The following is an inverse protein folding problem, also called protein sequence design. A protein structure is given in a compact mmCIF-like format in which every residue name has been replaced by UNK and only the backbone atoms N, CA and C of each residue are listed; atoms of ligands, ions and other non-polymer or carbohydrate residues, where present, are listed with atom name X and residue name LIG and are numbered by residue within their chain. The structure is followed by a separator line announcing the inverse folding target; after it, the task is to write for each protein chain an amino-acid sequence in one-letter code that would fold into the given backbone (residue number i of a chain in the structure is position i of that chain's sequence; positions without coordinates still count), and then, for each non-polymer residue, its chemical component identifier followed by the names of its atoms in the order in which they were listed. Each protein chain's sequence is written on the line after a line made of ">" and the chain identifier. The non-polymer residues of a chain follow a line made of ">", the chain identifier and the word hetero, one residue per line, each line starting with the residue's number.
data_IF_356920924821
#
_entry.id   IF_356920924821
#
_cell.length_a   1.000
_cell.length_b   1.000
_cell.length_c   1.000
_cell.angle_alpha   90.00
_cell.angle_beta   90.00
_cell.angle_gamma   90.00
#
_symmetry.space_group_name_H-M   'P 1'
#
loop_
_entity.id
_entity.type
_entity.pdbx_description
1 polymer ?
#
# COMPACT_ATOMS: atom_id res chain seq x y z
N UNK A 1 -54.54 18.39 52.63
CA UNK A 1 -55.65 17.51 51.46
C UNK A 1 -54.97 18.12 50.89
N UNK A 2 -54.32 16.58 50.39
CA UNK A 2 -54.05 16.98 48.66
C UNK A 2 -55.10 16.05 47.91
N UNK A 3 -55.19 17.21 46.81
CA UNK A 3 -56.80 16.47 45.97
C UNK A 3 -56.21 15.01 45.39
N UNK A 4 -56.45 13.50 45.42
CA UNK A 4 -56.16 12.71 44.84
C UNK A 4 -57.20 12.83 43.40
N UNK A 5 -56.32 13.01 42.29
CA UNK A 5 -56.73 13.11 40.94
C UNK A 5 -57.09 11.24 40.42
N UNK A 6 -58.20 11.39 40.17
CA UNK A 6 -58.39 9.92 39.46
C UNK A 6 -57.70 9.69 38.51
N UNK A 7 -57.31 8.37 38.35
CA UNK A 7 -56.80 7.83 37.60
C UNK A 7 -57.77 7.54 35.75
N UNK A 8 -56.61 8.26 35.17
CA UNK A 8 -57.38 8.33 33.77
C UNK A 8 -57.70 7.04 33.30
N UNK A 9 -59.15 6.70 32.96
CA UNK A 9 -59.14 5.69 32.42
C UNK A 9 -58.65 5.29 30.86
N UNK A 10 -58.25 4.11 30.91
CA UNK A 10 -57.38 3.39 29.58
C UNK A 10 -57.95 3.67 28.23
N UNK A 11 -57.66 4.18 27.34
CA UNK A 11 -58.36 5.11 26.04
C UNK A 11 -58.82 3.49 25.72
N UNK A 12 -60.70 3.51 25.47
CA UNK A 12 -61.26 2.52 24.71
C UNK A 12 -60.50 2.24 23.23
N UNK A 13 -59.77 0.67 23.47
CA UNK A 13 -59.32 0.56 21.90
C UNK A 13 -60.61 0.39 21.11
N UNK A 14 -60.75 1.75 20.07
CA UNK A 14 -61.47 1.83 18.78
C UNK A 14 -61.04 0.11 18.66
N UNK A 15 -62.47 -0.63 17.70
CA UNK A 15 -62.12 -1.52 17.12
C UNK A 15 -61.46 -1.63 15.88
N UNK A 16 -59.85 -1.54 16.19
CA UNK A 16 -58.89 -1.39 14.96
C UNK A 16 -59.59 -2.17 13.78
N UNK A 17 -59.93 -1.77 12.71
CA UNK A 17 -60.52 -2.85 11.61
C UNK A 17 -59.64 -4.06 11.01
N UNK A 18 -60.05 -5.27 10.96
CA UNK A 18 -59.80 -6.44 10.41
C UNK A 18 -58.31 -6.42 9.39
N UNK A 19 -58.73 -5.11 8.85
CA UNK A 19 -57.20 -4.99 7.90
C UNK A 19 -56.12 -4.48 8.55
N UNK A 20 -56.46 -3.52 9.58
CA UNK A 20 -55.01 -2.97 9.89
C UNK A 20 -54.35 -4.49 11.28
N UNK A 21 -55.03 -5.04 11.59
CA UNK A 21 -54.64 -6.19 12.32
C UNK A 21 -53.94 -7.46 11.01
N UNK A 22 -54.55 -7.62 10.11
CA UNK A 22 -54.48 -8.63 9.24
C UNK A 22 -53.12 -8.02 8.88
N UNK A 23 -52.58 -6.69 8.94
CA UNK A 23 -51.68 -5.67 8.02
C UNK A 23 -50.51 -6.28 8.76
N UNK A 24 -51.12 -5.83 10.27
CA UNK A 24 -49.91 -5.74 11.23
C UNK A 24 -49.48 -6.99 12.31
N UNK A 25 -50.18 -8.24 11.85
CA UNK A 25 -49.86 -8.84 12.60
C UNK A 25 -49.01 -10.10 11.83
N UNK A 26 -48.47 -9.93 10.39
CA UNK A 26 -47.54 -10.80 10.06
C UNK A 26 -46.14 -9.82 10.24
N UNK A 27 -46.62 -8.10 10.05
CA UNK A 27 -45.16 -7.34 10.49
C UNK A 27 -44.59 -7.80 11.83
N UNK A 28 -45.33 -8.04 12.98
CA UNK A 28 -44.99 -8.03 14.58
C UNK A 28 -45.02 -9.57 14.44
N UNK A 29 -45.01 -10.33 13.41
CA UNK A 29 -44.88 -11.84 13.64
C UNK A 29 -43.20 -12.06 13.16
N UNK A 30 -42.83 -11.09 11.92
CA UNK A 30 -41.51 -10.86 11.38
C UNK A 30 -40.45 -10.66 12.44
N UNK A 31 -41.19 -9.08 12.37
CA UNK A 31 -40.16 -8.47 13.82
C UNK A 31 -40.28 -9.46 14.64
N UNK A 32 -40.91 -9.82 15.94
CA UNK A 32 -40.80 -10.85 17.16
C UNK A 32 -39.74 -12.08 16.36
N UNK A 33 -39.42 -12.77 15.06
CA UNK A 33 -39.09 -14.07 15.01
C UNK A 33 -37.86 -13.18 14.57
N UNK A 34 -37.40 -12.14 13.92
CA UNK A 34 -36.11 -11.85 13.80
C UNK A 34 -35.49 -10.79 14.70
N UNK A 35 -35.82 -9.90 14.93
CA UNK A 35 -35.21 -9.19 16.25
C UNK A 35 -35.00 -9.46 17.61
N UNK A 36 -36.03 -10.44 17.82
CA UNK A 36 -36.44 -10.78 19.23
C UNK A 36 -34.85 -12.19 19.73
N UNK A 37 -34.78 -12.82 18.33
CA UNK A 37 -33.52 -13.90 18.53
C UNK A 37 -32.56 -12.64 18.31
N UNK A 38 -32.77 -11.95 17.23
CA UNK A 38 -31.42 -11.09 17.18
C UNK A 38 -30.84 -10.63 18.26
N UNK A 39 -31.88 -9.47 19.16
CA UNK A 39 -31.53 -8.83 20.46
C UNK A 39 -31.53 -9.69 21.90
N UNK A 40 -32.26 -11.15 21.75
CA UNK A 40 -31.22 -12.12 22.79
C UNK A 40 -30.39 -12.37 22.66
N UNK A 41 -29.40 -12.60 21.70
CA UNK A 41 -28.36 -13.03 20.72
C UNK A 41 -27.17 -11.56 21.31
N UNK A 42 -27.65 -10.55 21.08
CA UNK A 42 -26.96 -9.26 21.24
C UNK A 42 -26.89 -8.56 23.14
N UNK A 43 -27.79 -9.41 23.92
CA UNK A 43 -28.13 -9.46 25.28
C UNK A 43 -27.27 -10.32 25.84
N UNK A 44 -27.56 -11.95 25.28
CA UNK A 44 -26.34 -12.59 25.47
C UNK A 44 -24.62 -12.52 25.65
N UNK A 45 -24.60 -11.49 24.21
CA UNK A 45 -23.22 -11.08 24.03
C UNK A 45 -22.91 -10.18 24.58
N UNK A 46 -23.56 -9.08 25.01
CA UNK A 46 -23.31 -7.90 26.18
C UNK A 46 -22.87 -8.55 27.66
N UNK A 47 -23.82 -9.71 28.17
CA UNK A 47 -23.94 -10.45 29.42
C UNK A 47 -22.31 -11.41 29.27
N UNK A 48 -22.42 -12.18 27.99
CA UNK A 48 -20.91 -12.51 28.08
C UNK A 48 -20.08 -11.85 28.05
N UNK A 49 -19.87 -10.72 27.38
CA UNK A 49 -18.79 -9.24 27.47
C UNK A 49 -18.45 -8.89 28.96
N UNK A 50 -19.85 -8.91 29.31
CA UNK A 50 -19.52 -8.29 31.21
C UNK A 50 -18.76 -9.17 31.83
N UNK A 51 -19.50 -10.47 31.41
CA UNK A 51 -19.00 -11.63 32.81
C UNK A 51 -17.87 -12.17 32.77
N UNK A 52 -16.82 -11.66 31.11
CA UNK A 52 -15.43 -12.07 30.81
C UNK A 52 -14.83 -10.77 31.45
N UNK A 53 -15.49 -9.73 31.45
CA UNK A 53 -14.73 -8.34 31.70
C UNK A 53 -14.60 -8.58 33.22
N UNK A 54 -16.04 -8.80 34.19
CA UNK A 54 -15.69 -9.12 35.37
C UNK A 54 -14.98 -10.24 36.32
N UNK A 55 -15.26 -11.01 35.49
CA UNK A 55 -14.59 -12.48 36.44
C UNK A 55 -13.23 -12.81 35.68
N UNK A 56 -13.01 -12.21 34.29
CA UNK A 56 -11.64 -12.12 33.94
C UNK A 56 -10.50 -11.13 33.86
N UNK A 57 -10.66 -9.79 32.94
CA UNK A 57 -10.03 -9.16 33.20
C UNK A 57 -9.73 -8.34 34.51
N UNK A 58 -10.87 -8.29 35.31
CA UNK A 58 -10.58 -7.50 36.34
C UNK A 58 -9.87 -8.41 37.57
N UNK A 59 -9.32 -9.21 37.66
CA UNK A 59 -9.02 -10.04 38.91
C UNK A 59 -7.71 -10.48 38.03
N UNK A 60 -7.36 -10.28 36.56
CA UNK A 60 -6.40 -10.32 35.87
C UNK A 60 -5.51 -9.15 36.06
N UNK A 61 -5.89 -8.05 35.48
CA UNK A 61 -5.64 -6.42 35.56
C UNK A 61 -5.18 -6.47 36.97
N UNK A 62 -5.71 -6.30 37.97
CA UNK A 62 -5.54 -6.44 39.73
C UNK A 62 -3.89 -7.56 40.13
N UNK A 63 -4.06 -8.57 39.74
CA UNK A 63 -3.22 -9.47 39.22
C UNK A 63 -1.42 -8.91 39.12
N UNK A 64 -2.00 -8.46 37.72
CA UNK A 64 -0.47 -7.90 36.75
C UNK A 64 -0.29 -6.64 37.49
N UNK A 65 -1.59 -5.72 38.00
CA UNK A 65 -0.78 -4.36 38.63
C UNK A 65 -0.07 -4.88 40.10
N UNK A 66 -0.66 -5.70 40.54
CA UNK A 66 0.16 -6.40 42.20
C UNK A 66 1.47 -7.43 41.40
N UNK A 67 1.46 -7.71 40.59
CA UNK A 67 2.86 -8.23 39.95
C UNK A 67 3.68 -6.88 39.91
N UNK A 68 3.15 -5.90 38.92
CA UNK A 68 3.93 -4.89 38.33
C UNK A 68 4.48 -4.11 39.78
N UNK A 69 3.98 -4.24 40.77
CA UNK A 69 4.05 -3.28 41.77
C UNK A 69 4.65 -4.15 42.78
N UNK A 70 5.22 -5.23 42.98
CA UNK A 70 5.96 -6.28 43.81
C UNK A 70 7.43 -6.83 43.22
N UNK A 71 6.96 -6.56 41.12
CA UNK A 71 8.35 -7.35 41.05
C UNK A 71 9.39 -6.11 40.54
N UNK A 72 8.67 -4.80 40.42
CA UNK A 72 9.39 -3.51 40.19
C UNK A 72 9.66 -2.72 41.56
N UNK A 73 8.40 -2.01 42.10
CA UNK A 73 9.20 -1.57 43.68
C UNK A 73 9.73 -2.56 44.55
N UNK A 74 9.50 -3.19 44.74
CA UNK A 74 10.10 -4.07 45.71
C UNK A 74 11.74 -4.05 45.69
N UNK A 75 12.15 -4.43 44.69
CA UNK A 75 13.37 -4.90 44.27
C UNK A 75 13.93 -3.47 44.22
N UNK A 76 13.46 -2.48 43.63
CA UNK A 76 13.88 -1.20 43.59
C UNK A 76 14.57 -0.65 45.09
N UNK A 77 13.42 -0.72 45.63
CA UNK A 77 13.44 -0.86 47.41
C UNK A 77 14.40 -0.90 47.80
N UNK A 78 14.91 -2.30 47.34
CA UNK A 78 15.70 -2.92 48.42
C UNK A 78 16.73 -3.05 47.86
N UNK A 79 16.82 -2.56 46.24
CA UNK A 79 18.43 -1.94 45.82
C UNK A 79 18.46 -0.43 46.00
N UNK A 80 17.74 0.79 46.41
CA UNK A 80 17.91 1.72 46.75
C UNK A 80 18.39 1.87 48.41
N UNK A 81 18.16 0.60 49.49
CA UNK A 81 18.36 0.56 50.91
C UNK A 81 20.06 -0.21 51.15
N UNK A 82 19.77 -0.80 50.25
CA UNK A 82 21.01 -2.03 50.32
C UNK A 82 22.27 -2.10 49.23
N UNK A 83 22.04 -0.79 48.18
CA UNK A 83 23.26 -0.39 47.66
C UNK A 83 23.31 0.95 47.37
N UNK A 84 22.23 1.82 47.34
CA UNK A 84 22.48 3.17 47.12
C UNK A 84 23.03 4.06 48.38
N UNK A 85 22.11 3.91 49.14
CA UNK A 85 22.20 4.32 50.66
C UNK A 85 23.64 4.12 51.20
N UNK A 86 23.96 2.63 51.25
CA UNK A 86 25.81 2.08 51.56
C UNK A 86 26.76 2.65 50.77
N UNK A 87 26.69 2.71 48.89
CA UNK A 87 27.20 3.04 48.79
C UNK A 87 27.62 4.86 48.87
N UNK A 88 26.37 5.66 48.62
CA UNK A 88 26.32 7.14 49.03
C UNK A 88 27.14 7.53 50.72
N UNK A 89 27.08 5.96 51.53
CA UNK A 89 27.79 6.73 52.69
C UNK A 89 29.53 6.46 52.69
N UNK A 90 29.48 5.45 51.85
CA UNK A 90 31.03 5.18 51.47
C UNK A 90 31.55 6.34 50.79
N UNK A 91 30.93 6.76 49.68
CA UNK A 91 31.18 7.87 48.94
C UNK A 91 31.97 8.99 49.83
N UNK A 92 30.99 9.69 50.82
CA UNK A 92 30.88 10.14 51.57
C UNK A 92 31.84 10.29 52.60
N UNK A 93 31.90 8.92 53.11
CA UNK A 93 33.74 8.60 53.89
C UNK A 93 34.67 8.83 53.24
N UNK A 94 34.33 7.87 52.26
CA UNK A 94 35.59 8.18 51.18
C UNK A 94 36.16 9.83 50.65
N UNK A 95 35.38 10.33 50.40
CA UNK A 95 35.80 12.36 50.05
C UNK A 95 36.05 12.37 51.73
N UNK A 96 35.52 12.46 52.34
CA UNK A 96 36.09 13.21 53.69
C UNK A 96 37.37 12.89 54.43
N UNK A 97 37.59 11.54 53.85
CA UNK A 97 39.12 10.87 54.14
C UNK A 97 40.37 11.71 53.44
N UNK A 98 39.70 11.64 51.87
CA UNK A 98 40.62 12.03 50.92
C UNK A 98 41.16 13.35 50.82
N UNK A 99 40.19 14.10 51.14
CA UNK A 99 40.18 16.03 50.69
C UNK A 99 40.32 16.21 52.43
N UNK A 100 39.54 15.89 53.46
CA UNK A 100 39.71 16.83 54.48
C UNK A 100 40.63 16.22 54.88
N UNK A 101 41.48 15.18 55.75
CA UNK A 101 42.20 14.53 56.23
C UNK A 101 43.81 15.11 55.19
N UNK A 102 43.77 15.33 54.16
CA UNK A 102 45.00 16.00 53.30
C UNK A 102 44.98 17.49 53.45
N UNK A 103 43.90 17.86 53.50
CA UNK A 103 43.69 19.20 53.62
C UNK A 103 44.37 19.71 54.99
N UNK A 104 43.90 19.42 56.52
CA UNK A 104 44.41 19.63 57.32
C UNK A 104 45.74 19.18 57.91
N UNK A 105 45.92 18.19 57.05
CA UNK A 105 47.69 17.83 57.12
C UNK A 105 48.50 18.96 56.65
N UNK A 106 47.82 19.23 55.27
CA UNK A 106 48.51 20.68 54.22
C UNK A 106 48.80 21.66 54.87
N UNK A 107 47.64 22.02 56.14
CA UNK A 107 47.62 23.04 56.49
C UNK A 107 48.66 23.19 58.25
N UNK A 108 48.94 21.91 58.34
CA UNK A 108 49.00 22.25 59.60
C UNK A 108 51.01 21.61 59.89
N UNK A 109 51.14 21.03 58.31
CA UNK A 109 52.60 21.24 58.10
C UNK A 109 53.30 22.01 56.83
N UNK A 110 52.24 22.25 56.58
CA UNK A 110 52.52 23.71 55.33
C UNK A 110 52.54 25.24 55.64
N UNK A 111 51.83 25.45 56.81
CA UNK A 111 51.12 26.59 56.89
C UNK A 111 52.30 27.21 58.13
N UNK A 112 52.69 26.31 59.06
CA UNK A 112 53.21 26.51 60.51
C UNK A 112 54.62 26.73 60.11
N UNK A 113 55.29 25.80 59.46
CA UNK A 113 56.63 26.01 59.60
C UNK A 113 56.91 27.53 58.12
N UNK A 114 55.87 28.16 57.72
CA UNK A 114 55.84 29.31 56.52
C UNK A 114 56.09 30.19 57.41
N UNK A 115 55.26 30.50 58.57
CA UNK A 115 54.75 31.76 59.19
C UNK A 115 56.17 32.09 60.00
N UNK A 116 57.08 30.77 60.61
CA UNK A 116 58.73 31.14 61.03
C UNK A 116 59.47 31.10 59.87
N UNK A 117 59.91 30.81 58.84
CA UNK A 117 60.57 31.09 57.82
C UNK A 117 60.49 32.90 57.42
N UNK A 118 59.70 33.02 57.34
CA UNK A 118 59.05 34.04 56.60
C UNK A 118 59.84 35.78 57.64
N UNK A 119 59.20 34.92 59.06
CA UNK A 119 59.98 35.93 60.33
C UNK A 119 61.88 36.23 60.27
N UNK A 120 62.40 34.88 60.17
CA UNK A 120 63.98 34.85 59.71
C UNK A 120 64.33 35.52 58.83
N UNK A 121 64.13 35.16 57.44
CA UNK A 121 64.37 36.23 56.33
C UNK A 121 63.89 38.03 56.17
N UNK A 122 63.03 38.22 56.82
CA UNK A 122 62.69 39.70 57.22
C UNK A 122 64.08 40.64 57.92
N UNK A 123 64.79 39.87 58.97
CA UNK A 123 65.63 40.13 60.05
C UNK A 123 67.05 40.25 59.59
N UNK A 124 67.33 39.11 58.35
CA UNK A 124 68.94 39.20 58.00
C UNK A 124 69.27 39.99 56.52
N UNK A 125 67.97 40.22 55.84
CA UNK A 125 68.42 40.66 54.43
C UNK A 125 68.37 42.20 54.06
N UNK A 126 67.64 42.82 55.40
CA UNK A 126 67.57 44.45 55.07
C UNK A 126 68.98 45.36 55.76
N UNK A 127 69.78 44.87 56.05
CA UNK A 127 70.56 45.32 56.70
C UNK A 127 71.99 45.80 55.90
N UNK A 128 72.54 44.66 54.69
CA UNK A 128 73.95 44.91 53.91
C UNK A 128 73.31 45.31 52.67
N UNK A 129 72.35 46.22 52.64
CA UNK A 129 72.02 46.52 51.12
C UNK A 129 73.17 48.14 50.49
N UNK A 130 73.57 48.93 51.73
CA UNK A 130 74.03 50.43 51.30
C UNK A 130 75.35 50.33 50.24
N UNK A 131 75.89 49.38 50.50
CA UNK A 131 77.53 49.56 49.74
C UNK A 131 77.93 49.22 48.55
N UNK A 132 77.30 48.03 48.26
CA UNK A 132 77.44 47.13 46.71
C UNK A 132 77.20 47.80 45.43
N UNK A 133 76.04 48.68 45.65
CA UNK A 133 75.16 49.18 44.80
C UNK A 133 76.21 49.93 43.53
N UNK A 134 77.22 50.26 43.31
CA UNK A 134 78.40 50.80 42.10
C UNK A 134 78.40 49.96 41.55
N UNK A 135 79.16 48.67 42.22
CA UNK A 135 79.81 48.06 40.88
C UNK A 135 78.55 46.92 40.02
N UNK A 136 77.36 47.34 40.24
CA UNK A 136 76.36 46.40 39.85
C UNK A 136 75.88 46.93 38.56
N UNK A 137 76.34 47.97 37.32
CA UNK A 137 75.46 48.07 36.49
C UNK A 137 76.23 47.50 35.15
N UNK A 138 77.52 46.82 34.93
CA UNK A 138 77.51 46.11 33.90
C UNK A 138 77.74 44.75 34.07
N UNK A 139 77.91 43.81 34.98
CA UNK A 139 77.85 42.43 35.31
C UNK A 139 76.10 42.33 34.82
N UNK A 140 75.28 43.39 35.29
CA UNK A 140 73.77 43.18 35.74
C UNK A 140 73.07 42.55 34.38
N UNK A 141 73.95 43.20 32.95
CA UNK A 141 72.47 42.49 32.05
C UNK A 141 73.02 40.51 31.56
N UNK A 142 74.68 40.27 31.58
CA UNK A 142 74.50 39.12 31.52
C UNK A 142 74.60 37.94 32.82
N UNK A 143 74.37 38.52 33.80
CA UNK A 143 73.75 37.82 35.33
C UNK A 143 72.27 37.93 35.80
N UNK A 144 71.56 38.64 35.03
CA UNK A 144 70.17 38.54 34.57
C UNK A 144 69.52 37.70 34.04
N UNK A 145 70.33 37.49 32.86
CA UNK A 145 69.97 36.71 31.54
C UNK A 145 70.53 35.18 32.65
N UNK A 146 71.35 34.84 33.01
CA UNK A 146 72.25 33.71 33.70
C UNK A 146 71.19 33.24 34.69
N UNK A 147 71.04 34.24 35.93
CA UNK A 147 70.17 33.72 36.97
C UNK A 147 68.97 33.99 36.70
N UNK A 148 68.30 34.47 35.26
CA UNK A 148 66.36 34.26 34.84
C UNK A 148 66.52 33.10 34.63
N UNK A 149 67.57 32.51 33.63
CA UNK A 149 67.29 31.40 33.05
C UNK A 149 67.80 30.21 34.40
N UNK A 150 68.43 30.29 35.08
CA UNK A 150 68.30 29.45 35.77
C UNK A 150 67.09 29.41 37.39
N UNK A 151 66.71 30.63 37.13
CA UNK A 151 65.76 30.42 38.51
C UNK A 151 64.33 30.32 37.66
N UNK A 152 64.21 30.25 36.24
CA UNK A 152 63.05 29.85 35.67
C UNK A 152 63.04 28.55 35.40
N UNK A 153 64.18 27.62 35.01
CA UNK A 153 64.82 26.18 35.17
C UNK A 153 64.31 25.49 36.49
N UNK A 154 65.20 26.42 37.25
CA UNK A 154 64.93 25.34 38.86
C UNK A 154 63.07 25.76 39.28
N UNK A 155 62.69 26.77 38.90
CA UNK A 155 61.31 27.15 39.43
C UNK A 155 60.38 26.22 38.51
N UNK A 156 60.43 25.96 36.90
CA UNK A 156 59.79 25.30 36.30
C UNK A 156 60.33 23.21 36.78
N UNK A 157 61.48 23.46 37.25
CA UNK A 157 61.71 21.77 37.09
C UNK A 157 61.36 21.69 38.80
N UNK A 158 61.26 22.17 39.92
CA UNK A 158 60.60 22.17 40.95
C UNK A 158 58.95 21.88 40.63
N UNK A 159 59.08 22.63 39.69
CA UNK A 159 56.83 22.96 39.84
C UNK A 159 56.64 21.54 38.86
N UNK A 160 57.29 21.20 38.01
CA UNK A 160 57.21 19.91 37.18
C UNK A 160 57.35 18.54 38.20
N UNK A 161 58.27 18.80 39.23
CA UNK A 161 59.00 17.29 39.57
C UNK A 161 57.52 17.85 41.61
N UNK A 162 57.78 18.72 41.75
CA UNK A 162 57.19 18.99 43.35
C UNK A 162 55.59 19.18 42.95
N UNK A 163 54.64 19.04 41.77
CA UNK A 163 53.37 19.59 41.54
C UNK A 163 52.87 18.57 40.37
N UNK A 164 53.81 18.56 38.57
CA UNK A 164 53.12 17.73 38.16
C UNK A 164 53.03 16.06 37.85
N UNK A 165 54.28 16.13 38.33
CA UNK A 165 54.48 14.33 38.72
C UNK A 165 53.70 13.65 39.88
N UNK A 166 53.63 14.69 40.80
CA UNK A 166 52.62 13.79 41.78
C UNK A 166 51.25 14.27 41.31
N UNK A 167 51.05 15.12 40.91
CA UNK A 167 49.39 15.03 40.28
C UNK A 167 49.25 13.85 39.54
N UNK A 168 50.37 13.80 38.41
CA UNK A 168 50.13 12.52 37.16
C UNK A 168 50.20 10.99 38.33
N UNK A 169 51.10 10.93 39.38
CA UNK A 169 50.50 9.80 39.93
C UNK A 169 49.42 9.54 40.63
N UNK A 170 49.00 10.89 41.19
CA UNK A 170 47.23 10.69 41.62
C UNK A 170 46.32 10.26 40.43
N UNK A 171 46.76 11.39 39.39
CA UNK A 171 45.55 10.72 38.54
C UNK A 171 45.70 9.20 37.81
N UNK A 172 47.06 8.85 37.79
CA UNK A 172 47.31 7.15 37.48
C UNK A 172 46.80 6.51 38.00
N UNK A 173 47.14 6.45 39.54
CA UNK A 173 46.90 5.27 40.78
C UNK A 173 45.85 5.32 41.29
N UNK A 174 45.33 6.84 41.48
CA UNK A 174 43.79 7.08 41.92
C UNK A 174 42.54 7.28 40.94
N UNK A 175 42.52 8.21 39.97
CA UNK A 175 41.76 8.91 39.23
C UNK A 175 41.55 7.47 38.04
N UNK A 176 42.48 6.84 37.11
CA UNK A 176 42.18 5.80 36.46
C UNK A 176 41.63 4.69 36.81
N UNK A 177 42.06 3.93 38.24
CA UNK A 177 40.89 2.73 38.40
C UNK A 177 39.97 3.04 39.06
N UNK A 178 39.74 4.54 39.82
CA UNK A 178 37.88 4.65 39.88
C UNK A 178 37.17 5.31 38.90
N UNK A 179 38.11 5.91 37.78
CA UNK A 179 37.32 6.27 36.41
C UNK A 179 36.53 4.82 35.75
N UNK A 180 37.97 3.61 35.85
CA UNK A 180 36.92 2.24 35.34
C UNK A 180 36.42 1.51 36.11
N UNK A 181 36.08 2.17 37.49
CA UNK A 181 34.98 0.75 38.25
C UNK A 181 33.69 1.34 38.26
N UNK A 182 33.93 2.99 38.28
CA UNK A 182 33.42 3.65 37.50
C UNK A 182 32.08 3.05 36.60
N UNK A 183 33.06 3.11 35.36
CA UNK A 183 32.33 2.63 33.76
C UNK A 183 32.19 1.52 33.85
N UNK A 184 32.57 0.25 34.55
CA UNK A 184 32.23 -0.75 34.99
C UNK A 184 30.99 -1.12 35.55
N UNK A 185 30.47 -0.53 36.98
CA UNK A 185 29.14 -0.51 37.72
C UNK A 185 28.45 0.08 37.00
N UNK A 186 28.65 1.11 35.99
CA UNK A 186 27.58 2.01 34.89
C UNK A 186 27.24 0.70 33.96
N UNK A 187 28.18 0.09 33.27
CA UNK A 187 27.61 -0.67 32.10
C UNK A 187 27.27 -2.12 32.88
N UNK A 188 27.73 -2.75 34.07
CA UNK A 188 27.08 -4.03 34.57
C UNK A 188 25.25 -3.45 34.79
N UNK A 189 24.80 -2.37 35.62
CA UNK A 189 23.89 -1.88 35.44
C UNK A 189 23.11 -1.68 34.10
N UNK A 190 23.86 -1.23 33.22
CA UNK A 190 23.13 -1.05 31.81
C UNK A 190 22.39 -1.91 31.17
N UNK A 191 23.48 -3.23 31.35
CA UNK A 191 23.29 -4.88 31.13
C UNK A 191 21.80 -5.54 31.67
N UNK A 192 22.55 -4.84 33.16
CA UNK A 192 20.92 -6.05 33.96
C UNK A 192 19.50 -5.27 33.44
N UNK A 193 19.54 -3.88 33.46
CA UNK A 193 18.64 -3.00 32.93
C UNK A 193 17.89 -3.63 31.74
N UNK A 194 18.94 -3.51 30.62
CA UNK A 194 18.31 -4.18 29.06
C UNK A 194 17.79 -5.39 29.17
N UNK A 195 18.72 -6.85 30.05
CA UNK A 195 18.23 -8.11 30.37
C UNK A 195 17.03 -8.05 31.16
N UNK A 196 16.59 -6.93 32.14
CA UNK A 196 14.95 -6.74 32.93
C UNK A 196 14.02 -6.17 31.35
N UNK A 197 14.47 -5.21 30.87
CA UNK A 197 13.29 -4.92 30.13
C UNK A 197 12.95 -6.08 28.85
N UNK A 198 14.19 -6.66 28.46
CA UNK A 198 13.88 -7.46 27.69
C UNK A 198 12.89 -9.06 28.13
N UNK A 199 12.86 -8.92 29.42
CA UNK A 199 12.42 -10.39 30.02
C UNK A 199 10.68 -9.84 30.51
N UNK A 200 10.68 -8.79 30.38
CA UNK A 200 9.46 -7.64 30.87
C UNK A 200 8.90 -7.98 29.30
N UNK A 201 9.83 -7.19 27.99
CA UNK A 201 9.13 -7.37 26.85
C UNK A 201 8.67 -8.92 26.26
N UNK A 202 9.01 -9.84 26.84
CA UNK A 202 9.24 -11.18 26.36
C UNK A 202 7.61 -11.46 26.85
N UNK A 203 7.81 -11.37 28.68
CA UNK A 203 6.65 -11.77 29.36
C UNK A 203 5.15 -10.91 28.68
N UNK A 204 5.11 -9.66 28.38
CA UNK A 204 4.27 -8.75 27.71
C UNK A 204 3.66 -9.32 26.17
N UNK A 205 4.58 -9.65 25.77
CA UNK A 205 4.54 -10.29 24.09
C UNK A 205 3.88 -11.83 24.42
N UNK A 206 4.42 -12.41 24.99
CA UNK A 206 3.64 -13.84 25.34
C UNK A 206 2.05 -14.08 25.83
N UNK A 207 2.12 -12.67 27.09
CA UNK A 207 0.48 -12.58 27.67
C UNK A 207 -0.47 -11.95 26.33
N UNK A 208 0.02 -10.94 25.97
CA UNK A 208 -0.64 -10.31 24.79
C UNK A 208 -0.66 -11.10 23.66
N UNK A 209 -0.20 -12.21 23.03
CA UNK A 209 -0.40 -13.01 22.25
C UNK A 209 -1.35 -14.04 22.61
N UNK A 210 -1.40 -14.58 23.47
CA UNK A 210 -1.69 -15.81 24.38
C UNK A 210 -3.40 -14.72 24.95
N UNK A 211 -3.77 -13.74 25.24
CA UNK A 211 -4.57 -13.31 25.53
C UNK A 211 -5.51 -12.74 24.60
N UNK A 212 -4.73 -12.15 23.66
CA UNK A 212 -5.37 -12.03 21.99
C UNK A 212 -5.88 -12.47 20.94
N UNK A 213 -4.76 -13.62 21.05
CA UNK A 213 -4.41 -14.04 19.30
C UNK A 213 -5.06 -15.61 19.72
N UNK A 214 -4.93 -16.33 20.61
CA UNK A 214 -5.67 -17.67 21.15
C UNK A 214 -6.78 -17.35 21.15
N UNK A 215 -7.53 -16.84 21.79
CA UNK A 215 -9.46 -16.12 21.29
C UNK A 215 -9.92 -15.35 20.27
N UNK A 216 -9.16 -15.02 19.33
CA UNK A 216 -8.90 -14.65 17.85
C UNK A 216 -9.23 -15.72 17.29
N UNK A 217 -8.30 -16.77 17.29
CA UNK A 217 -7.92 -17.55 16.39
C UNK A 217 -9.02 -18.87 16.90
N UNK A 218 -9.38 -19.12 18.14
CA UNK A 218 -10.78 -19.68 18.81
C UNK A 218 -11.86 -19.15 18.16
N UNK A 219 -12.50 -17.87 18.05
CA UNK A 219 -13.44 -17.19 17.89
C UNK A 219 -13.36 -17.47 15.52
N UNK A 220 -12.71 -17.38 15.30
CA UNK A 220 -12.01 -17.40 13.95
C UNK A 220 -12.71 -18.87 13.25
N UNK A 221 -12.15 -19.69 14.03
CA UNK A 221 -12.15 -21.28 14.07
C UNK A 221 -13.77 -21.74 13.70
N UNK A 222 -14.44 -21.32 15.79
CA UNK A 222 -15.65 -21.69 15.82
C UNK A 222 -16.44 -20.77 15.51
N UNK A 223 -16.31 -20.04 15.30
CA UNK A 223 -17.69 -18.88 14.45
C UNK A 223 -17.73 -18.23 13.03
N UNK A 224 -15.99 -17.46 12.56
CA UNK A 224 -15.85 -17.18 11.28
C UNK A 224 -15.96 -18.34 10.17
N UNK A 225 -15.54 -19.33 10.81
CA UNK A 225 -15.09 -20.49 9.66
C UNK A 225 -16.59 -21.29 9.44
N UNK A 226 -17.41 -21.73 10.68
CA UNK A 226 -18.72 -22.17 10.14
C UNK A 226 -19.59 -21.14 9.67
N UNK A 227 -19.72 -20.01 9.88
CA UNK A 227 -20.38 -18.76 9.60
C UNK A 227 -20.09 -18.86 7.91
N UNK A 228 -18.79 -18.47 7.43
CA UNK A 228 -18.13 -18.71 6.16
C UNK A 228 -18.73 -19.81 5.48
N UNK A 229 -18.38 -20.80 5.98
CA UNK A 229 -19.26 -22.10 5.27
C UNK A 229 -20.93 -21.86 4.92
N UNK A 230 -21.32 -21.67 5.57
CA UNK A 230 -23.15 -21.28 5.88
C UNK A 230 -23.03 -19.83 4.86
N UNK A 231 -22.50 -19.07 4.97
CA UNK A 231 -22.48 -18.28 3.82
C UNK A 231 -22.43 -18.48 2.38
N UNK A 232 -21.51 -19.62 2.46
CA UNK A 232 -20.99 -19.73 1.14
C UNK A 232 -21.85 -21.00 0.24
N UNK A 233 -22.27 -21.78 1.04
CA UNK A 233 -24.09 -22.22 0.88
C UNK A 233 -24.92 -21.83 0.68
N UNK A 234 -25.48 -20.89 0.94
CA UNK A 234 -26.19 -19.71 1.13
C UNK A 234 -26.33 -19.32 -0.19
N UNK A 235 -24.85 -18.80 -0.58
CA UNK A 235 -24.65 -18.03 -1.94
C UNK A 235 -24.65 -18.90 -2.91
N UNK A 236 -24.10 -19.74 -2.45
CA UNK A 236 -24.34 -20.94 -3.91
C UNK A 236 -26.13 -21.26 -3.97
N UNK A 237 -26.93 -21.34 -2.97
CA UNK A 237 -27.98 -21.71 -3.41
C UNK A 237 -28.68 -20.95 -4.32
N UNK A 238 -28.68 -19.07 -3.45
CA UNK A 238 -29.07 -18.19 -4.20
C UNK A 238 -28.48 -17.70 -5.61
N UNK A 239 -27.19 -18.55 -6.17
CA UNK A 239 -26.86 -18.24 -7.63
C UNK A 239 -27.16 -19.22 -8.40
N UNK A 240 -27.54 -20.57 -7.44
CA UNK A 240 -28.44 -21.63 -8.44
C UNK A 240 -29.82 -20.95 -8.70
N UNK A 241 -30.31 -20.63 -7.81
CA UNK A 241 -31.74 -20.07 -8.17
C UNK A 241 -32.06 -18.78 -8.94
N UNK A 242 -30.86 -18.04 -8.81
CA UNK A 242 -30.79 -17.11 -9.53
C UNK A 242 -30.65 -17.82 -11.06
N UNK A 243 -29.37 -18.54 -11.31
CA UNK A 243 -29.13 -18.69 -12.45
C UNK A 243 -30.02 -19.85 -13.34
N UNK A 244 -31.24 -20.61 -12.33
CA UNK A 244 -31.83 -21.27 -12.75
C UNK A 244 -33.46 -20.09 -13.04
N UNK A 245 -33.81 -18.99 -12.66
CA UNK A 245 -34.64 -17.98 -13.44
C UNK A 245 -34.29 -17.35 -14.08
N UNK A 246 -32.75 -16.89 -14.49
CA UNK A 246 -32.19 -16.24 -15.72
C UNK A 246 -32.26 -17.18 -17.27
N UNK A 247 -32.68 -18.29 -16.97
CA UNK A 247 -32.72 -19.68 -17.95
C UNK A 247 -34.24 -19.23 -17.96
N UNK A 248 -34.88 -19.02 -17.09
CA UNK A 248 -36.42 -19.01 -17.68
C UNK A 248 -36.46 -18.17 -18.27
N UNK A 249 -35.87 -16.75 -17.78
CA UNK A 249 -36.70 -15.46 -18.22
C UNK A 249 -35.81 -15.33 -19.75
N UNK A 250 -34.69 -15.78 -20.28
CA UNK A 250 -34.22 -16.08 -21.10
C UNK A 250 -35.07 -16.68 -22.73
N UNK A 251 -35.46 -18.45 -21.92
CA UNK A 251 -36.54 -18.73 -22.63
C UNK A 251 -37.73 -17.96 -22.98
N UNK A 252 -38.16 -17.36 -21.92
CA UNK A 252 -39.46 -16.41 -22.31
C UNK A 252 -39.45 -15.00 -22.96
N UNK A 253 -38.34 -14.58 -22.78
CA UNK A 253 -37.15 -13.27 -23.91
C UNK A 253 -37.50 -13.60 -25.42
N UNK A 254 -36.85 -15.07 -25.40
CA UNK A 254 -36.63 -15.30 -27.00
C UNK A 254 -38.16 -16.10 -27.22
N UNK A 255 -38.69 -16.27 -26.58
CA UNK A 255 -40.36 -16.45 -27.52
C UNK A 255 -40.71 -15.44 -27.73
N UNK A 256 -40.93 -14.03 -26.78
CA UNK A 256 -41.64 -12.88 -26.87
C UNK A 256 -40.96 -12.40 -28.24
N UNK A 257 -39.41 -12.61 -28.08
CA UNK A 257 -38.59 -12.24 -29.62
C UNK A 257 -39.22 -12.81 -30.40
N UNK A 258 -39.34 -14.47 -30.56
CA UNK A 258 -39.74 -14.74 -31.83
C UNK A 258 -41.07 -14.06 -32.46
N UNK A 259 -42.28 -13.95 -31.38
CA UNK A 259 -43.59 -13.94 -31.61
C UNK A 259 -44.12 -12.31 -31.94
N UNK A 260 -42.52 -11.40 -31.40
CA UNK A 260 -43.14 -10.06 -32.08
C UNK A 260 -42.29 -9.96 -33.45
N UNK A 261 -41.29 -10.95 -33.89
CA UNK A 261 -39.94 -10.88 -34.66
C UNK A 261 -41.47 -11.40 -36.04
N UNK A 262 -42.41 -12.32 -35.45
CA UNK A 262 -43.24 -12.81 -36.66
C UNK A 262 -44.33 -11.99 -36.76
N UNK A 263 -45.01 -11.41 -35.97
CA UNK A 263 -45.80 -10.38 -36.33
C UNK A 263 -45.46 -9.07 -36.57
N UNK A 264 -44.24 -8.75 -36.31
CA UNK A 264 -43.30 -7.71 -37.32
C UNK A 264 -43.51 -8.29 -38.69
N UNK A 265 -43.09 -9.34 -38.84
CA UNK A 265 -43.32 -9.69 -40.52
C UNK A 265 -44.34 -10.01 -41.00
N UNK A 266 -45.47 -10.52 -40.25
CA UNK A 266 -46.54 -10.44 -40.73
C UNK A 266 -47.58 -9.13 -41.16
N UNK A 267 -47.17 -8.08 -40.35
CA UNK A 267 -47.68 -6.66 -40.48
C UNK A 267 -47.01 -6.16 -41.64
N UNK A 268 -45.76 -6.15 -41.60
CA UNK A 268 -44.90 -5.19 -42.73
C UNK A 268 -44.42 -5.86 -43.44
N UNK A 269 -43.60 -6.81 -43.33
CA UNK A 269 -43.19 -7.65 -44.76
C UNK A 269 -43.84 -8.69 -45.66
N UNK A 270 -44.88 -9.22 -45.03
CA UNK A 270 -45.42 -9.75 -45.34
C UNK A 270 -46.42 -9.06 -46.96
N UNK A 271 -46.84 -7.81 -46.45
CA UNK A 271 -47.97 -6.80 -46.96
C UNK A 271 -46.95 -6.63 -48.31
N UNK A 272 -45.85 -5.37 -48.14
CA UNK A 272 -45.27 -5.24 -48.46
C UNK A 272 -44.55 -6.21 -49.87
N UNK A 273 -43.97 -7.09 -49.14
CA UNK A 273 -43.84 -8.78 -50.28
C UNK A 273 -44.72 -8.95 -51.78
N UNK A 274 -46.33 -9.02 -50.76
CA UNK A 274 -47.27 -8.90 -51.88
C UNK A 274 -47.48 -8.03 -52.69
N UNK A 275 -47.26 -6.48 -52.26
CA UNK A 275 -47.80 -5.31 -53.29
C UNK A 275 -46.42 -4.84 -53.99
N UNK A 276 -45.23 -5.61 -53.95
CA UNK A 276 -44.13 -5.61 -54.71
C UNK A 276 -44.29 -6.66 -55.88
N UNK A 277 -44.93 -8.24 -55.38
CA UNK A 277 -44.63 -9.22 -56.33
C UNK A 277 -46.00 -8.40 -57.59
N UNK A 278 -47.26 -8.67 -56.61
CA UNK A 278 -48.50 -8.60 -57.31
C UNK A 278 -48.97 -7.65 -58.06
N UNK A 279 -48.33 -6.00 -57.50
CA UNK A 279 -48.66 -4.55 -58.19
C UNK A 279 -46.87 -4.05 -59.25
N UNK A 280 -46.19 -3.92 -58.82
CA UNK A 280 -44.49 -3.73 -59.00
C UNK A 280 -44.04 -4.69 -59.65
N UNK A 281 -44.38 -5.57 -59.58
CA UNK A 281 -43.45 -6.98 -60.59
C UNK A 281 -44.30 -6.56 -61.90
N UNK A 282 -45.51 -6.84 -62.04
CA UNK A 282 -46.16 -6.80 -63.49
C UNK A 282 -46.38 -5.91 -63.95
N UNK A 283 -46.60 -4.34 -63.50
CA UNK A 283 -46.18 -2.86 -63.68
C UNK A 283 -44.77 -2.72 -64.01
N UNK A 284 -43.68 -3.12 -63.43
CA UNK A 284 -42.84 -3.44 -64.07
C UNK A 284 -42.08 -3.95 -65.29
N UNK A 285 -43.01 -5.12 -65.54
CA UNK A 285 -42.84 -6.43 -66.64
C UNK A 285 -43.74 -5.19 -67.83
N UNK A 286 -44.79 -5.02 -67.72
CA UNK A 286 -45.65 -3.70 -68.65
C UNK A 286 -44.87 -2.60 -68.49
N UNK A 287 -44.35 -1.97 -67.72
CA UNK A 287 -43.39 -0.58 -68.22
C UNK A 287 -42.27 -1.26 -69.19
N UNK A 288 -41.87 -2.30 -69.13
CA UNK A 288 -40.63 -2.87 -69.85
C UNK A 288 -41.21 -3.21 -71.05
N UNK A 289 -42.06 -3.71 -71.42
CA UNK A 289 -42.76 -4.42 -72.46
C UNK A 289 -43.11 -3.08 -73.47
N UNK A 290 -43.91 -2.57 -72.97
CA UNK A 290 -44.54 -1.72 -73.60
C UNK A 290 -43.95 -0.35 -74.14
N UNK A 291 -42.74 0.46 -73.47
CA UNK A 291 -42.12 1.90 -73.50
C UNK A 291 -40.77 1.23 -73.77
N UNK A 292 -40.22 0.83 -72.72
CA UNK A 292 -38.24 0.42 -72.99
C UNK A 292 -37.94 -0.23 -74.16
N UNK A 293 -38.60 -1.28 -73.98
CA UNK A 293 -38.62 -2.50 -75.41
C UNK A 293 -38.76 -1.77 -76.60
N UNK A 294 -40.37 -0.87 -77.17
CA UNK A 294 -40.24 -0.49 -78.33
C UNK A 294 -39.49 0.96 -78.92
N UNK A 295 -39.11 1.80 -77.49
CA UNK A 295 -37.96 2.90 -77.65
C UNK A 295 -36.43 1.99 -77.97
N UNK A 296 -36.19 0.91 -77.17
CA UNK A 296 -35.06 0.45 -77.60
C UNK A 296 -34.70 -0.37 -78.83
N UNK A 297 -36.05 -1.24 -79.12
CA UNK A 297 -36.14 -1.12 -81.23
C UNK A 297 -35.68 -0.25 -82.02
N UNK A 298 -36.83 1.26 -81.80
CA UNK A 298 -36.77 2.57 -82.68
C UNK A 298 -35.16 3.18 -82.42
N UNK A 299 -34.25 3.28 -81.20
CA UNK A 299 -33.02 3.51 -80.89
C UNK A 299 -32.08 2.71 -81.96
N UNK A 300 -32.52 1.67 -82.13
CA UNK A 300 -31.37 0.34 -82.36
C UNK A 300 -31.66 0.30 -84.09
N UNK A 301 -32.98 0.70 -84.83
CA UNK A 301 -32.96 1.12 -86.59
C UNK A 301 -32.16 1.92 -86.22
N UNK A 302 -32.28 3.36 -85.98
CA UNK A 302 -31.46 5.02 -86.53
C UNK A 302 -30.46 4.30 -85.85
N UNK A 303 -29.82 3.94 -85.36
CA UNK A 303 -28.26 2.95 -84.89
C UNK A 303 -27.59 2.41 -85.87
N UNK A 304 -28.72 1.74 -86.68
CA UNK A 304 -28.01 0.55 -87.77
C UNK A 304 -28.04 1.81 -89.08
N UNK A 305 -29.04 2.65 -89.69
CA UNK A 305 -28.93 3.32 -90.79
C UNK A 305 -28.27 4.26 -90.35
N UNK A 306 -27.79 5.05 -89.21
CA UNK A 306 -26.85 6.00 -88.93
C UNK A 306 -25.61 5.28 -88.89
N UNK A 307 -25.37 4.31 -88.42
CA UNK A 307 -24.03 3.53 -89.06
C UNK A 307 -23.69 3.10 -90.54
N UNK A 308 -24.85 2.48 -91.55
CA UNK A 308 -24.54 2.65 -92.95
C UNK A 308 -24.56 4.08 -93.52
N UNK A 309 -24.63 4.66 -92.94
CA UNK A 309 -24.52 6.15 -93.81
C UNK A 309 -23.01 6.74 -93.58
N UNK A 310 -22.75 6.37 -92.22
CA UNK A 310 -21.00 6.25 -91.76
C UNK A 310 -20.40 5.65 -92.78
N UNK A 311 -20.41 4.27 -92.65
CA UNK A 311 -19.87 3.62 -93.26
C UNK A 311 -19.72 3.69 -94.68
N UNK A 312 -20.52 3.98 -95.36
CA UNK A 312 -21.02 4.34 -96.59
C UNK A 312 -20.15 5.75 -97.50
N UNK A 313 -20.32 6.76 -96.12
CA UNK A 313 -19.21 8.22 -96.16
C UNK A 313 -17.73 7.74 -95.79
N UNK A 314 -17.46 6.81 -95.21
CA UNK A 314 -15.62 6.38 -94.93
C UNK A 314 -15.19 5.77 -95.71
N UNK A 315 -15.96 4.94 -96.75
CA UNK A 315 -15.67 4.29 -97.96
C UNK A 315 -15.30 5.02 -98.78
N UNK A 316 -16.53 6.23 -99.35
CA UNK A 316 -16.47 7.23 -100.37
C UNK A 316 -15.13 8.04 -100.04
N UNK A 317 -14.84 8.27 -98.73
CA UNK A 317 -13.60 8.95 -97.92
C UNK A 317 -12.37 8.38 -98.70
N UNK A 318 -12.31 7.33 -97.93
CA UNK A 318 -11.59 6.29 -98.44
C UNK A 318 -11.25 6.57 -99.91
N UNK A 319 -11.95 5.93 -100.30
CA UNK A 319 -11.81 5.64 -102.85
C UNK A 319 -11.54 7.19 -102.84
N UNK A 320 -11.76 8.00 -102.35
CA UNK A 320 -11.81 9.66 -103.32
C UNK A 320 -10.20 9.75 -102.33
N UNK A 321 -9.63 9.40 -101.37
CA UNK A 321 -8.52 9.23 -100.95
C UNK A 321 -7.62 8.64 -102.25
N UNK A 322 -7.75 7.57 -101.98
CA UNK A 322 -7.02 6.74 -103.09
C UNK A 322 -6.87 6.98 -103.75
N UNK A 323 -7.93 7.57 -105.04
CA UNK A 323 -8.22 8.15 -106.42
C UNK A 323 -6.99 9.18 -106.21
N UNK A 324 -7.24 10.17 -105.58
CA UNK A 324 -6.82 11.49 -105.46
C UNK A 324 -4.97 11.25 -104.92
N UNK A 325 -4.73 9.98 -104.47
CA UNK A 325 -3.06 9.62 -104.23
C UNK A 325 -2.74 9.05 -105.52
N UNK A 326 -3.59 8.09 -105.94
CA UNK A 326 -3.48 7.73 -107.88
C UNK A 326 -2.71 8.86 -108.63
N UNK A 327 -4.29 10.03 -108.42
CA UNK A 327 -3.61 10.50 -109.46
C UNK A 327 -2.67 11.39 -109.63
N UNK A 328 -1.85 12.24 -108.05
CA UNK A 328 -1.03 12.78 -107.91
C UNK A 328 0.12 12.54 -107.18
N UNK A 329 0.33 10.67 -107.59
CA UNK A 329 1.74 9.86 -107.25
C UNK A 329 2.02 8.99 -107.66
N UNK A 330 0.85 8.77 -109.13
CA UNK A 330 1.00 7.44 -110.00
C UNK A 330 1.05 6.08 -109.17
N UNK A 331 0.81 5.30 -109.85
CA UNK A 331 0.24 3.52 -109.52
C UNK A 331 1.66 3.52 -108.45
N UNK A 332 1.51 2.95 -107.30
CA UNK A 332 1.96 2.17 -106.15
C UNK A 332 1.72 0.59 -106.82
N UNK A 333 3.84 0.14 -107.17
CA UNK A 333 3.81 -0.72 -106.99
C UNK A 333 3.72 -2.20 -106.35
N UNK A 334 2.77 -2.89 -106.85
CA UNK A 334 2.23 -3.96 -105.77
C UNK A 334 2.90 -4.78 -105.06
N UNK A 335 3.22 -5.00 -103.61
CA UNK A 335 3.96 -6.15 -102.62
C UNK A 335 3.06 -7.13 -102.68
N UNK A 336 3.42 -8.49 -102.79
CA UNK A 336 3.04 -9.25 -102.97
C UNK A 336 2.59 -9.90 -101.14
N UNK A 337 1.27 -10.67 -100.94
CA UNK A 337 1.02 -11.53 -100.02
C UNK A 337 1.72 -12.31 -98.83
N UNK A 338 1.66 -11.60 -97.66
CA UNK A 338 2.55 -12.54 -96.83
C UNK A 338 1.66 -12.41 -95.04
N UNK A 339 1.01 -13.49 -95.41
CA UNK A 339 1.02 -14.96 -94.02
C UNK A 339 0.89 -13.90 -92.55
N UNK A 340 -0.51 -14.16 -92.29
CA UNK A 340 -0.94 -14.13 -90.83
C UNK A 340 -0.88 -15.43 -89.86
N UNK A 341 -0.13 -14.75 -88.86
CA UNK A 341 0.49 -15.98 -87.88
C UNK A 341 -0.87 -15.77 -86.36
N UNK A 342 -1.00 -16.61 -86.24
CA UNK A 342 -2.06 -16.82 -85.12
C UNK A 342 -1.94 -16.99 -83.70
N UNK A 343 -2.68 -16.18 -82.79
CA UNK A 343 -2.48 -15.91 -80.96
C UNK A 343 -2.62 -16.99 -80.74
N UNK A 344 -2.34 -17.17 -79.20
CA UNK A 344 -2.38 -18.54 -78.20
C UNK A 344 -2.85 -17.61 -77.36
N UNK A 345 -3.94 -18.89 -76.77
CA UNK A 345 -4.85 -18.45 -75.28
C UNK A 345 -4.32 -19.76 -74.42
N UNK A 346 -4.36 -19.89 -73.43
CA UNK A 346 -4.32 -21.18 -72.19
C UNK A 346 -5.73 -21.21 -71.38
N UNK A 347 -6.12 -22.40 -71.27
CA UNK A 347 -7.29 -23.42 -70.71
C UNK A 347 -7.45 -23.37 -69.27
N UNK A 348 -8.64 -23.83 -68.98
CA UNK A 348 -9.44 -23.27 -67.65
C UNK A 348 -8.70 -24.53 -67.14
N UNK A 349 -9.55 -24.06 -65.47
CA UNK A 349 -8.70 -25.33 -64.59
C UNK A 349 -9.42 -26.35 -64.06
N UNK A 350 -8.83 -27.84 -62.99
CA UNK A 350 -9.23 -29.06 -62.77
C UNK A 350 -9.95 -29.00 -61.32
N UNK A 351 -10.83 -29.96 -61.50
CA UNK A 351 -11.85 -30.76 -60.43
C UNK A 351 -11.07 -31.90 -60.15
N UNK A 352 -11.20 -32.43 -58.98
CA UNK A 352 -10.58 -33.35 -58.38
C UNK A 352 -11.43 -33.80 -56.87
N UNK A 353 -11.98 -34.94 -57.20
CA UNK A 353 -12.53 -35.99 -55.79
C UNK A 353 -12.08 -36.95 -55.65
N UNK A 354 -12.10 -37.19 -53.89
CA UNK A 354 -12.24 -38.41 -53.77
C UNK A 354 -12.07 -38.88 -52.04
N UNK A 355 -12.56 -39.08 -51.48
CA UNK A 355 -11.72 -39.98 -49.75
C UNK A 355 -12.99 -40.79 -49.48
N UNK A 356 -13.15 -41.40 -49.51
CA UNK A 356 -13.83 -42.49 -49.08
C UNK A 356 -13.47 -43.54 -47.13
N UNK A 357 -13.59 -43.56 -46.42
CA UNK A 357 -13.56 -44.42 -45.34
C UNK A 357 -14.45 -44.94 -44.43
N UNK A 358 -14.38 -46.71 -44.87
CA UNK A 358 -14.87 -47.66 -44.20
C UNK A 358 -14.34 -48.58 -43.11
N UNK A 359 -15.22 -48.61 -41.98
CA UNK A 359 -14.47 -49.67 -40.77
C UNK A 359 -14.24 -51.13 -41.08
N UNK A 360 -13.61 -51.63 -39.85
CA UNK A 360 -13.78 -52.98 -39.37
C UNK A 360 -12.79 -53.30 -38.42
N UNK A 361 -12.61 -53.40 -37.25
CA UNK A 361 -12.01 -53.97 -36.55
C UNK A 361 -12.54 -54.08 -34.33
N UNK A 362 -13.33 -55.17 -34.15
CA UNK A 362 -13.85 -55.40 -32.66
C UNK A 362 -12.74 -56.65 -32.92
N UNK A 363 -12.42 -56.88 -31.60
CA UNK A 363 -11.46 -58.36 -31.59
C UNK A 363 -12.43 -58.76 -30.55
N UNK A 364 -12.28 -60.16 -30.43
CA UNK A 364 -12.77 -61.29 -29.44
C UNK A 364 -11.58 -61.14 -28.21
#
# INVERSE_FOLDING_TARGET
>A
MELQKPPAAPPVAAPEGCLVVAIRLPVRIVVLVLVLPVRMVWDALVVGGRFLGDAVLRPLGRGLWWLGKALCVWPLIGLWRYAVVPGGRALGWLGHVLLVVPAVWCHRYLLTPAGVGLAWVYARVLTPVGLAALWLLRGIGAVLGAVGVGAHTGVAWLLRYLVVVPARWVYAWCLAPVGRGVAWCVREVWLFLGMLARGIGLVLYWTGRILLVLPALALWRWVLAPVGRFLAVVAREVGDALGHAWRIAGRISRAVGRSLGTLFRWIFVEPVRWVYRTVLTPVGHVVRDAVLRPAARAARSVGRTARQALAAARETARQARVDVRRMLFGEPKQPREREAVVRREPSAGETRTLGRSTTALTKD
#
